data_IF_198465891282
#
_entry.id   IF_198465891282
#
_cell.length_a   1.000
_cell.length_b   1.000
_cell.length_c   1.000
_cell.angle_alpha   90.00
_cell.angle_beta   90.00
_cell.angle_gamma   90.00
#
_symmetry.space_group_name_H-M   'P 1'
#
loop_
_entity.id
_entity.type
_entity.pdbx_description
1 polymer ?
#
# COMPACT_ATOMS: atom_id res chain seq x y z
N UNK A 1 4.71 -0.19 -27.50
CA UNK A 1 3.96 -0.59 -28.75
C UNK A 1 2.37 -1.16 -28.93
N UNK A 2 2.07 -2.36 -27.99
CA UNK A 2 0.95 -2.44 -27.78
C UNK A 2 -0.56 -1.77 -27.38
N UNK A 3 -0.48 -0.15 -26.99
CA UNK A 3 -1.22 0.77 -26.31
C UNK A 3 -1.02 1.27 -27.79
N UNK A 4 0.06 1.85 -28.28
CA UNK A 4 -0.07 2.71 -29.89
C UNK A 4 -0.85 1.76 -30.71
N UNK A 5 -0.98 0.43 -30.76
CA UNK A 5 -1.81 -0.37 -32.06
C UNK A 5 -2.73 -0.70 -31.26
N UNK A 6 -3.12 -0.38 -30.20
CA UNK A 6 -4.50 -0.37 -29.76
C UNK A 6 -5.67 1.32 -30.10
N UNK A 7 -4.90 1.73 -29.36
CA UNK A 7 -5.01 3.45 -29.73
C UNK A 7 -5.32 3.62 -31.29
N UNK A 8 -4.21 3.36 -32.37
CA UNK A 8 -4.11 3.38 -33.89
C UNK A 8 -5.47 2.66 -34.28
N UNK A 9 -5.49 2.03 -34.11
CA UNK A 9 -6.48 0.80 -34.43
C UNK A 9 -8.29 1.33 -34.21
N UNK A 10 -8.17 2.15 -32.84
CA UNK A 10 -9.29 2.52 -32.21
C UNK A 10 -9.85 3.92 -33.08
N UNK A 11 -8.62 4.68 -33.13
CA UNK A 11 -8.59 6.07 -33.57
C UNK A 11 -9.22 5.83 -35.28
N UNK A 12 -8.33 4.66 -35.80
CA UNK A 12 -8.82 4.66 -37.32
C UNK A 12 -10.20 4.27 -37.66
N UNK A 13 -10.56 3.22 -36.66
CA UNK A 13 -12.10 3.14 -36.65
C UNK A 13 -13.21 4.27 -36.83
N UNK A 14 -13.21 4.78 -35.55
CA UNK A 14 -13.65 6.68 -35.05
C UNK A 14 -13.71 7.09 -36.22
N UNK A 15 -12.53 7.11 -37.38
CA UNK A 15 -12.52 7.89 -38.47
C UNK A 15 -13.03 7.17 -39.57
N UNK A 16 -13.37 6.26 -39.65
CA UNK A 16 -14.49 5.59 -40.20
C UNK A 16 -13.40 5.12 -41.35
N UNK A 17 -12.21 4.52 -40.87
CA UNK A 17 -11.36 3.37 -41.59
C UNK A 17 -11.02 1.96 -40.75
N UNK A 18 -10.58 1.07 -41.33
CA UNK A 18 -10.06 -0.17 -40.78
C UNK A 18 -9.32 -0.56 -39.69
N UNK A 19 -8.96 -1.61 -39.53
CA UNK A 19 -8.08 -1.91 -38.39
C UNK A 19 -7.04 -2.82 -39.11
N UNK A 20 -5.78 -2.80 -38.56
CA UNK A 20 -4.70 -4.15 -39.59
C UNK A 20 -3.77 -2.76 -40.45
N UNK A 21 -3.25 -3.10 -41.22
CA UNK A 21 -2.33 -2.16 -42.29
C UNK A 21 -2.95 -1.21 -42.81
N UNK A 22 -3.78 -1.11 -42.77
CA UNK A 22 -4.69 -0.27 -44.00
C UNK A 22 -5.37 0.95 -42.84
N UNK A 23 -5.02 0.66 -41.63
CA UNK A 23 -5.29 2.01 -40.59
C UNK A 23 -5.19 3.69 -40.94
N UNK A 24 -6.17 4.23 -40.41
CA UNK A 24 -5.69 5.25 -41.01
C UNK A 24 -4.88 6.35 -40.09
N UNK A 25 -4.30 6.27 -38.87
CA UNK A 25 -3.39 6.80 -38.14
C UNK A 25 -2.71 5.64 -37.57
N UNK A 26 -1.05 6.39 -37.60
CA UNK A 26 -0.16 5.49 -37.93
C UNK A 26 0.12 5.40 -36.55
N UNK A 27 0.93 3.75 -35.69
CA UNK A 27 0.84 3.75 -34.14
C UNK A 27 2.38 4.48 -33.82
N UNK A 28 3.37 4.84 -34.83
CA UNK A 28 4.59 5.46 -34.40
C UNK A 28 4.25 6.73 -34.64
N UNK A 29 4.34 7.00 -35.49
CA UNK A 29 4.39 8.70 -36.69
C UNK A 29 3.05 9.43 -35.78
N UNK A 30 1.82 8.68 -35.56
CA UNK A 30 1.30 9.55 -34.33
C UNK A 30 0.75 9.37 -33.49
N UNK A 31 0.47 7.79 -33.07
CA UNK A 31 0.62 7.87 -31.32
C UNK A 31 1.84 7.97 -30.57
N UNK A 32 2.82 7.61 -31.20
CA UNK A 32 3.75 7.92 -30.46
C UNK A 32 5.14 8.95 -30.77
N UNK A 33 4.40 9.69 -31.57
CA UNK A 33 4.97 10.91 -31.84
C UNK A 33 5.74 11.87 -30.68
N UNK A 34 6.89 12.17 -31.04
CA UNK A 34 7.54 12.92 -29.86
C UNK A 34 7.90 12.55 -28.38
N UNK A 35 7.76 10.71 -28.81
CA UNK A 35 7.79 9.77 -27.24
C UNK A 35 8.80 8.70 -27.85
N UNK A 36 9.29 8.15 -26.53
CA UNK A 36 10.12 6.78 -26.94
C UNK A 36 9.43 5.59 -25.62
N UNK A 37 9.79 4.19 -26.45
CA UNK A 37 9.10 3.09 -25.31
C UNK A 37 9.85 3.41 -23.83
N UNK A 38 11.39 4.44 -23.97
CA UNK A 38 12.08 4.53 -22.84
C UNK A 38 11.51 5.37 -21.70
N UNK A 39 10.77 6.63 -22.30
CA UNK A 39 10.26 7.50 -21.37
C UNK A 39 8.66 7.57 -21.32
N UNK A 40 8.09 6.88 -22.11
CA UNK A 40 6.32 6.55 -22.06
C UNK A 40 6.75 5.48 -21.06
N UNK A 41 6.99 4.40 -20.72
CA UNK A 41 7.16 3.03 -20.05
C UNK A 41 7.40 3.58 -18.56
N UNK A 42 8.32 4.35 -18.11
CA UNK A 42 8.37 5.19 -16.93
C UNK A 42 7.73 5.78 -16.08
N UNK A 43 6.76 6.98 -17.36
CA UNK A 43 5.55 7.84 -16.70
C UNK A 43 4.45 6.76 -16.57
N UNK A 44 4.28 6.16 -17.57
CA UNK A 44 2.97 4.88 -16.96
C UNK A 44 3.13 4.70 -15.90
N UNK A 45 4.39 3.88 -15.56
CA UNK A 45 4.58 3.61 -14.07
C UNK A 45 4.52 4.14 -12.68
N UNK A 46 4.85 5.57 -13.49
CA UNK A 46 5.10 6.45 -12.03
C UNK A 46 3.36 7.08 -11.42
N UNK A 47 2.59 6.89 -13.07
CA UNK A 47 1.11 8.01 -12.93
C UNK A 47 0.56 6.21 -12.37
N UNK A 48 0.71 5.06 -12.22
CA UNK A 48 -0.11 4.23 -12.29
C UNK A 48 -0.06 3.84 -10.67
N UNK A 49 1.61 3.97 -9.86
CA UNK A 49 1.91 4.19 -8.67
C UNK A 49 1.10 5.38 -7.62
N UNK A 50 0.81 6.39 -8.22
CA UNK A 50 0.47 7.85 -7.46
C UNK A 50 -0.74 7.61 -7.92
N UNK A 51 -1.57 7.02 -8.54
CA UNK A 51 -2.79 6.93 -8.60
C UNK A 51 -3.42 5.95 -7.50
N UNK A 52 -2.56 4.71 -7.58
CA UNK A 52 -3.28 3.58 -6.66
C UNK A 52 -2.73 3.99 -5.12
N UNK A 53 -1.49 4.59 -5.19
CA UNK A 53 -1.29 5.43 -3.42
C UNK A 53 -2.62 5.91 -2.90
N UNK A 54 -2.86 7.16 -3.71
CA UNK A 54 -3.53 7.97 -3.41
C UNK A 54 -5.37 7.93 -3.26
N UNK A 55 -5.35 6.78 -4.28
CA UNK A 55 -7.26 6.59 -4.83
C UNK A 55 -7.24 5.15 -3.91
N UNK A 56 -6.57 4.36 -4.25
CA UNK A 56 -6.74 3.09 -3.44
C UNK A 56 -6.39 2.81 -1.71
N UNK A 57 -4.80 2.93 -1.53
CA UNK A 57 -4.43 2.71 -0.57
C UNK A 57 -4.48 3.46 0.58
N UNK A 58 -4.10 4.80 0.26
CA UNK A 58 -4.08 6.12 1.51
C UNK A 58 -5.82 5.89 2.34
N UNK A 59 -6.65 6.03 1.24
CA UNK A 59 -8.15 6.05 1.97
C UNK A 59 -8.50 4.79 2.60
N UNK A 60 -8.24 3.66 2.33
CA UNK A 60 -8.39 2.36 3.57
C UNK A 60 -7.44 2.80 4.87
N UNK A 61 -5.90 3.27 4.39
CA UNK A 61 -5.17 3.61 5.80
C UNK A 61 -5.58 4.69 6.70
N UNK A 62 -6.28 5.36 5.91
CA UNK A 62 -6.91 6.75 6.88
C UNK A 62 -8.51 6.23 7.31
N UNK A 63 -8.95 5.39 6.48
CA UNK A 63 -10.33 4.67 7.06
C UNK A 63 -10.17 3.58 8.46
N UNK A 64 -8.76 3.09 8.40
CA UNK A 64 -8.56 1.80 9.35
C UNK A 64 -8.10 2.94 10.54
N UNK A 65 -7.06 3.71 10.45
CA UNK A 65 -6.42 4.54 11.44
C UNK A 65 -7.79 5.24 12.16
N UNK A 66 -8.40 5.73 11.58
CA UNK A 66 -10.16 6.23 12.23
C UNK A 66 -10.69 5.38 13.08
N UNK A 67 -10.85 4.16 13.14
CA UNK A 67 -11.33 2.64 13.59
C UNK A 67 -10.76 2.97 14.58
N UNK A 68 -9.41 2.62 15.04
CA UNK A 68 -8.60 2.34 15.75
C UNK A 68 -8.23 3.97 16.36
N UNK A 69 -7.88 5.11 16.15
CA UNK A 69 -8.39 6.64 16.83
C UNK A 69 -9.99 5.98 18.07
N UNK A 70 -11.28 5.65 17.44
CA UNK A 70 -12.25 5.44 18.12
C UNK A 70 -12.30 4.46 18.87
N UNK A 71 -11.72 3.05 18.91
CA UNK A 71 -11.83 2.23 19.70
C UNK A 71 -10.66 2.62 20.96
N UNK A 72 -9.51 2.95 20.37
CA UNK A 72 -8.94 3.70 21.57
C UNK A 72 -9.55 4.53 22.77
N UNK A 73 -10.26 5.40 22.06
CA UNK A 73 -11.36 6.61 23.18
C UNK A 73 -12.31 5.83 23.62
N UNK A 74 -12.54 4.98 22.88
CA UNK A 74 -14.13 4.08 23.71
C UNK A 74 -13.43 3.02 24.38
N UNK A 75 -12.19 2.66 24.77
CA UNK A 75 -11.56 1.71 25.43
C UNK A 75 -10.80 2.40 26.65
N UNK A 76 -10.60 3.59 26.62
CA UNK A 76 -9.51 4.29 27.72
C UNK A 76 -9.67 4.07 28.90
N UNK A 77 -11.06 4.07 29.43
CA UNK A 77 -11.11 3.55 31.34
C UNK A 77 -10.43 1.87 31.39
N UNK A 78 -10.91 1.11 30.63
CA UNK A 78 -10.25 -0.47 30.42
C UNK A 78 -8.81 -0.75 30.86
N UNK A 79 -8.54 -0.66 32.05
CA UNK A 79 -7.16 -1.03 32.93
C UNK A 79 -7.07 -2.75 32.56
N UNK A 80 -6.06 -2.94 31.91
CA UNK A 80 -5.50 -4.21 31.85
C UNK A 80 -4.34 -4.54 32.09
N UNK A 81 -3.78 -5.58 31.96
CA UNK A 81 -2.44 -6.15 32.02
C UNK A 81 -1.13 -5.77 31.29
N UNK A 82 0.12 -5.41 31.34
CA UNK A 82 0.38 -5.09 30.41
C UNK A 82 1.41 -6.41 29.98
N UNK A 83 1.87 -6.71 28.94
CA UNK A 83 3.04 -7.98 28.37
C UNK A 83 4.26 -7.36 27.98
N UNK A 84 5.43 -7.25 28.55
CA UNK A 84 6.74 -7.46 28.18
C UNK A 84 7.47 -8.15 27.53
N UNK A 85 7.93 -8.67 27.03
CA UNK A 85 8.67 -10.64 26.69
C UNK A 85 7.18 -11.14 26.91
N UNK A 86 6.24 -11.42 26.58
CA UNK A 86 5.53 -12.12 27.12
C UNK A 86 4.96 -12.58 28.63
N UNK A 87 5.84 -11.90 29.66
CA UNK A 87 5.23 -11.64 30.81
C UNK A 87 4.21 -10.80 31.33
N UNK A 88 3.84 -10.84 32.81
CA UNK A 88 3.00 -9.87 33.42
C UNK A 88 3.98 -8.99 33.55
N UNK A 89 3.27 -7.44 33.39
CA UNK A 89 4.05 -6.23 33.78
C UNK A 89 2.94 -5.27 34.06
N UNK A 90 3.31 -4.01 34.50
CA UNK A 90 2.12 -3.09 35.09
C UNK A 90 1.48 -2.77 34.06
N UNK A 91 -0.04 -2.33 34.24
CA UNK A 91 -1.34 -1.86 33.84
C UNK A 91 -1.08 -0.69 33.06
N UNK A 92 -1.78 -1.21 31.96
CA UNK A 92 -1.92 0.46 31.26
C UNK A 92 -3.63 0.01 30.76
N UNK A 93 -4.29 0.98 29.93
CA UNK A 93 -5.51 0.63 29.88
C UNK A 93 -5.01 0.13 28.11
N UNK A 94 -6.36 -0.61 27.74
CA UNK A 94 -6.56 -1.26 26.53
C UNK A 94 -6.72 0.21 25.20
N UNK A 95 -7.35 1.11 26.13
CA UNK A 95 -7.10 2.68 25.05
C UNK A 95 -5.47 2.73 24.69
N UNK A 96 -4.78 2.85 25.66
CA UNK A 96 -3.31 2.95 25.56
C UNK A 96 -2.70 1.83 24.25
N UNK A 97 -3.12 0.94 24.79
CA UNK A 97 -2.67 -0.30 23.61
C UNK A 97 -2.98 0.19 22.43
N UNK A 98 -4.46 0.43 21.80
CA UNK A 98 -4.63 0.48 20.83
C UNK A 98 -4.10 1.88 19.99
N UNK A 99 -3.83 2.38 20.72
CA UNK A 99 -2.99 4.42 20.52
C UNK A 99 -2.14 4.26 19.93
N UNK A 100 -1.61 3.00 20.30
CA UNK A 100 -0.38 2.61 20.12
C UNK A 100 0.01 2.02 18.35
N UNK A 101 -1.32 1.76 18.29
CA UNK A 101 -1.45 0.81 16.68
C UNK A 101 -2.19 1.99 15.72
N UNK A 102 -2.81 2.96 16.49
CA UNK A 102 -3.46 4.18 15.38
C UNK A 102 -2.06 5.40 15.14
N UNK A 103 -1.21 5.22 15.91
CA UNK A 103 0.29 5.92 16.30
C UNK A 103 0.83 5.34 14.75
N UNK A 104 1.39 4.16 14.97
CA UNK A 104 1.69 3.90 13.64
C UNK A 104 1.61 3.29 12.66
N UNK A 105 -0.16 4.09 12.54
CA UNK A 105 -0.88 3.98 10.86
C UNK A 105 -0.62 5.40 10.54
N UNK A 106 -0.69 6.18 11.79
CA UNK A 106 -0.27 8.13 11.52
C UNK A 106 1.23 8.43 10.75
N UNK A 107 2.13 7.72 11.37
CA UNK A 107 3.20 7.50 10.85
C UNK A 107 3.32 7.14 9.47
N UNK A 108 3.36 5.79 9.51
CA UNK A 108 3.32 5.66 8.41
C UNK A 108 1.87 6.07 7.06
N UNK A 109 1.07 6.61 7.11
CA UNK A 109 0.40 7.91 5.79
C UNK A 109 1.84 8.87 5.88
N UNK A 110 2.31 9.48 6.83
CA UNK A 110 3.22 10.55 6.67
C UNK A 110 4.36 10.10 6.08
N UNK A 111 5.30 8.71 6.06
CA UNK A 111 6.37 7.79 5.20
C UNK A 111 5.75 8.25 3.80
N UNK A 112 4.44 7.05 3.29
CA UNK A 112 4.01 7.52 2.30
C UNK A 112 3.51 8.38 1.64
N UNK A 113 3.28 9.61 2.19
CA UNK A 113 3.01 11.38 1.71
C UNK A 113 4.23 11.45 1.59
N UNK A 114 5.44 11.40 1.98
CA UNK A 114 6.70 11.52 2.03
C UNK A 114 7.67 11.68 0.63
N UNK A 115 6.51 10.22 0.16
CA UNK A 115 7.54 9.23 -0.74
C UNK A 115 6.79 9.84 -1.98
N UNK A 116 5.76 10.51 -2.34
CA UNK A 116 5.01 10.33 -3.44
C UNK A 116 5.74 11.68 -4.14
N UNK A 117 6.12 12.63 -3.85
CA UNK A 117 7.11 13.69 -4.77
C UNK A 117 7.79 13.48 -5.78
N UNK A 118 8.82 12.30 -5.52
CA UNK A 118 9.61 11.62 -5.78
C UNK A 118 8.79 10.85 -6.86
N UNK A 119 7.90 10.11 -6.71
CA UNK A 119 7.20 9.08 -7.59
C UNK A 119 6.11 10.41 -8.90
N UNK A 120 5.98 11.36 -8.32
CA UNK A 120 5.07 12.45 -9.36
C UNK A 120 6.07 12.92 -10.17
N UNK A 121 7.39 12.54 -10.84
CA UNK A 121 8.50 12.93 -11.41
C UNK A 121 8.30 12.34 -12.77
N UNK A 122 7.77 12.86 -13.74
CA UNK A 122 7.45 11.66 -15.07
C UNK A 122 8.89 12.08 -16.18
N UNK A 123 9.18 10.98 -16.37
CA UNK A 123 10.29 10.32 -17.33
C UNK A 123 9.91 11.23 -18.96
N UNK A 124 8.81 11.57 -19.49
CA UNK A 124 8.20 11.96 -20.81
C UNK A 124 9.32 12.97 -20.99
N UNK A 125 9.65 13.41 -22.18
CA UNK A 125 10.41 14.13 -22.88
C UNK A 125 12.23 14.07 -22.74
N UNK A 126 12.11 12.93 -22.18
CA UNK A 126 13.71 12.45 -22.29
C UNK A 126 13.99 11.33 -23.08
N UNK A 127 13.27 10.76 -23.90
CA UNK A 127 13.19 10.09 -25.34
C UNK A 127 14.04 8.80 -25.35
N UNK A 128 15.30 8.67 -26.01
CA UNK A 128 15.96 7.20 -26.05
C UNK A 128 16.88 7.06 -24.67
N UNK A 129 17.34 8.28 -24.23
CA UNK A 129 18.57 7.94 -23.62
C UNK A 129 18.53 9.22 -22.48
N UNK A 130 17.37 10.27 -22.54
CA UNK A 130 17.21 11.48 -21.92
C UNK A 130 17.76 12.74 -22.07
N UNK A 131 18.01 13.20 -23.08
CA UNK A 131 18.51 14.24 -24.21
C UNK A 131 17.38 14.53 -24.81
N UNK A 132 16.35 14.18 -24.94
CA UNK A 132 15.28 15.01 -25.17
C UNK A 132 15.38 14.99 -26.83
N UNK A 133 16.02 14.23 -27.60
CA UNK A 133 16.51 14.10 -28.92
C UNK A 133 15.08 13.75 -29.74
N UNK A 134 14.99 14.31 -30.75
CA UNK A 134 13.55 13.82 -31.09
C UNK A 134 12.18 13.96 -30.80
N UNK A 135 12.32 14.90 -29.75
CA UNK A 135 11.15 16.01 -28.96
C UNK A 135 10.83 17.40 -29.00
N UNK A 136 10.18 17.76 -29.25
CA UNK A 136 9.83 19.15 -28.93
C UNK A 136 10.46 19.73 -27.41
N UNK A 137 11.10 21.16 -27.21
CA UNK A 137 11.56 21.29 -26.23
C UNK A 137 10.94 21.85 -25.20
N UNK A 138 9.30 21.76 -25.18
CA UNK A 138 8.72 22.40 -24.06
C UNK A 138 7.48 21.18 -24.13
N UNK A 139 7.65 20.15 -25.02
CA UNK A 139 6.84 18.72 -25.00
C UNK A 139 7.09 18.30 -23.58
N UNK A 140 8.28 17.94 -22.79
CA UNK A 140 8.04 17.57 -21.63
C UNK A 140 7.05 18.26 -20.27
N UNK A 141 7.14 19.66 -20.25
CA UNK A 141 6.42 20.47 -19.10
C UNK A 141 4.93 20.53 -19.53
N UNK A 142 4.57 20.59 -20.92
CA UNK A 142 3.33 20.36 -21.57
C UNK A 142 2.27 19.15 -21.13
N UNK A 143 3.13 17.89 -21.34
CA UNK A 143 2.69 17.05 -21.66
C UNK A 143 2.67 16.43 -19.87
N UNK A 144 3.33 16.69 -18.88
CA UNK A 144 3.33 16.92 -17.28
C UNK A 144 2.29 17.65 -17.30
N UNK A 145 1.93 18.50 -17.01
CA UNK A 145 1.44 19.46 -16.81
C UNK A 145 -0.58 18.53 -17.42
N UNK A 146 -0.49 18.21 -18.53
CA UNK A 146 -1.88 17.81 -18.91
C UNK A 146 -1.87 16.34 -18.50
N UNK A 147 -0.79 15.49 -17.98
CA UNK A 147 -1.40 14.24 -17.61
C UNK A 147 -1.98 15.04 -16.35
N UNK A 148 -0.64 15.76 -14.87
CA UNK A 148 -1.65 16.16 -14.16
C UNK A 148 -3.01 17.18 -14.11
N UNK A 149 -3.52 17.89 -14.68
CA UNK A 149 -4.70 18.12 -15.52
C UNK A 149 -5.97 17.35 -15.38
N UNK A 150 -5.61 16.02 -16.16
CA UNK A 150 -6.48 14.84 -16.38
C UNK A 150 -6.84 13.78 -15.43
N UNK A 151 -5.73 13.33 -14.11
CA UNK A 151 -5.61 12.44 -13.39
C UNK A 151 -5.62 13.43 -12.18
N UNK A 152 -6.03 15.25 -11.98
CA UNK A 152 -6.14 15.46 -10.34
C UNK A 152 -4.91 15.37 -9.53
N UNK A 153 -3.96 14.92 -9.94
CA UNK A 153 -2.21 14.35 -9.30
C UNK A 153 -1.60 15.14 -9.59
N UNK A 154 -0.47 15.56 -8.66
CA UNK A 154 0.61 17.29 -9.21
C UNK A 154 1.86 16.11 -9.40
N UNK A 155 1.69 15.89 -11.07
CA UNK A 155 2.74 14.99 -11.29
C UNK A 155 3.30 16.24 -12.28
N UNK A 156 4.69 16.27 -12.09
CA UNK A 156 5.68 17.21 -13.09
C UNK A 156 6.88 16.21 -13.74
N UNK A 157 7.08 17.15 -15.06
CA UNK A 157 8.58 16.32 -15.13
C UNK A 157 9.55 16.51 -14.86
N UNK A 158 10.28 15.62 -14.50
CA UNK A 158 11.47 14.83 -13.88
C UNK A 158 12.49 15.98 -14.31
N UNK A 159 13.58 17.07 -13.22
CA UNK A 159 14.14 17.75 -13.35
C UNK A 159 15.50 17.27 -13.72
N UNK A 160 15.95 16.35 -13.91
CA UNK A 160 17.37 14.72 -14.16
C UNK A 160 16.14 13.92 -15.53
N UNK A 161 16.46 13.61 -16.36
CA UNK A 161 15.94 12.71 -16.97
C UNK A 161 17.04 11.24 -17.52
N UNK A 162 18.48 12.05 -16.92
CA UNK A 162 19.28 10.13 -17.29
C UNK A 162 18.36 9.79 -15.22
N UNK A 163 18.73 10.18 -14.73
CA UNK A 163 18.55 9.41 -13.66
C UNK A 163 16.61 8.57 -13.51
N UNK A 164 15.69 9.64 -13.99
CA UNK A 164 14.09 8.79 -14.60
C UNK A 164 14.43 7.74 -15.12
N UNK A 165 15.42 7.78 -15.97
CA UNK A 165 15.51 6.54 -17.23
C UNK A 165 16.39 5.73 -16.70
N UNK A 166 17.43 5.95 -16.05
CA UNK A 166 18.70 5.03 -15.76
C UNK A 166 18.47 3.93 -14.32
N UNK A 167 17.47 4.53 -13.61
CA UNK A 167 16.85 4.00 -12.36
C UNK A 167 15.53 3.65 -11.91
N UNK A 168 15.47 3.64 -11.11
CA UNK A 168 13.96 3.44 -10.31
C UNK A 168 13.59 3.81 -8.81
N UNK A 169 14.68 4.61 -8.49
CA UNK A 169 14.98 5.24 -7.51
C UNK A 169 13.48 5.57 -6.47
N UNK A 170 12.66 5.90 -7.24
CA UNK A 170 11.24 6.73 -6.92
C UNK A 170 10.52 5.57 -6.05
N UNK A 171 10.52 4.75 -7.06
CA UNK A 171 9.85 3.17 -6.67
C UNK A 171 10.14 2.30 -5.67
N UNK A 172 11.29 2.26 -5.63
CA UNK A 172 12.03 1.62 -4.35
C UNK A 172 12.14 2.67 -3.32
N UNK A 173 11.87 3.67 -3.12
CA UNK A 173 12.01 4.45 -1.79
C UNK A 173 10.30 4.38 -1.26
N UNK A 174 9.80 4.79 -2.38
CA UNK A 174 8.04 4.35 -2.12
C UNK A 174 7.78 2.98 -1.68
N UNK A 175 8.34 2.12 -2.44
CA UNK A 175 8.06 0.93 -1.85
C UNK A 175 8.45 0.41 -0.27
N UNK A 176 9.42 0.91 0.02
CA UNK A 176 10.18 0.92 1.69
C UNK A 176 9.01 1.32 2.42
N UNK A 177 8.35 2.33 2.12
CA UNK A 177 6.95 2.83 3.12
C UNK A 177 6.17 1.72 3.37
N UNK A 178 5.93 1.35 2.24
CA UNK A 178 4.87 0.07 2.08
C UNK A 178 5.25 -0.92 2.68
N UNK A 179 6.64 -1.32 2.58
CA UNK A 179 6.76 -2.48 3.74
C UNK A 179 7.12 -2.03 4.99
N UNK A 180 7.44 -0.38 5.64
CA UNK A 180 7.44 -0.06 6.58
C UNK A 180 5.46 -0.27 7.37
N UNK A 181 4.50 0.06 6.30
CA UNK A 181 3.73 0.08 6.75
C UNK A 181 2.87 -1.95 7.04
N UNK A 182 3.44 -2.76 6.21
CA UNK A 182 3.18 -3.87 6.46
C UNK A 182 3.47 -4.79 8.23
N UNK A 183 5.15 -3.87 8.05
CA UNK A 183 5.65 -4.18 9.48
C UNK A 183 4.64 -4.12 10.57
N UNK A 184 4.18 -2.85 10.45
CA UNK A 184 3.32 -2.03 11.24
C UNK A 184 1.62 -2.98 11.81
N UNK A 185 1.31 -3.18 10.40
CA UNK A 185 0.27 -4.30 10.00
C UNK A 185 0.13 -5.53 10.89
N UNK A 186 1.68 -6.04 10.56
CA UNK A 186 1.71 -7.30 10.96
C UNK A 186 2.06 -7.43 12.86
N UNK A 187 2.57 -6.08 13.18
CA UNK A 187 2.34 -6.32 14.25
C UNK A 187 1.12 -6.29 14.99
N UNK A 188 0.46 -5.33 14.62
CA UNK A 188 -1.23 -4.99 14.85
C UNK A 188 -2.07 -6.44 14.77
N UNK A 189 -2.20 -6.92 13.36
CA UNK A 189 -2.85 -8.25 13.27
C UNK A 189 -2.57 -9.21 14.65
N UNK A 190 -1.15 -9.58 14.77
CA UNK A 190 -0.37 -10.49 16.05
C UNK A 190 -1.15 -9.79 16.93
N UNK A 191 -0.88 -8.66 17.55
CA UNK A 191 -1.65 -8.40 18.82
C UNK A 191 -3.22 -8.66 18.87
N UNK A 192 -3.87 -8.21 17.75
CA UNK A 192 -5.51 -9.10 17.79
C UNK A 192 -5.60 -9.97 17.93
N UNK A 193 -4.97 -11.02 17.32
CA UNK A 193 -5.12 -12.62 17.29
C UNK A 193 -4.59 -12.97 18.56
N UNK A 194 -3.86 -12.81 19.30
CA UNK A 194 -3.19 -12.83 20.28
C UNK A 194 -4.10 -12.69 22.02
N UNK A 195 -4.75 -11.37 21.90
CA UNK A 195 -6.09 -10.76 22.80
C UNK A 195 -7.18 -11.70 22.41
N UNK A 196 -7.53 -12.00 20.98
CA UNK A 196 -8.52 -12.66 21.09
C UNK A 196 -8.24 -14.31 21.44
N UNK A 197 -7.30 -14.89 21.51
CA UNK A 197 -6.98 -16.29 21.44
C UNK A 197 -7.90 -16.69 22.54
N UNK A 198 -8.53 -18.10 22.32
CA UNK A 198 -9.24 -18.04 23.01
C UNK A 198 -10.36 -19.74 22.71
N UNK A 199 -11.43 -20.00 23.50
CA UNK A 199 -12.41 -19.10 24.43
C UNK A 199 -11.79 -19.31 25.98
N UNK A 200 -11.02 -20.10 26.01
CA UNK A 200 -10.74 -20.79 27.57
C UNK A 200 -9.33 -20.72 27.60
N UNK A 201 -7.96 -21.35 26.65
CA UNK A 201 -6.92 -21.96 26.92
C UNK A 201 -6.06 -20.66 26.31
N UNK A 202 -6.21 -19.46 26.20
CA UNK A 202 -5.72 -18.56 25.85
C UNK A 202 -5.78 -17.04 26.75
N UNK A 203 -4.99 -15.97 26.14
CA UNK A 203 -5.53 -14.54 26.75
C UNK A 203 -6.88 -14.23 26.71
N UNK A 204 -7.68 -13.96 25.80
CA UNK A 204 -8.92 -13.43 25.72
C UNK A 204 -9.27 -12.10 26.42
N UNK A 205 -8.98 -11.10 25.64
CA UNK A 205 -8.76 -9.87 26.69
C UNK A 205 -9.71 -9.36 25.13
N UNK A 206 -10.07 -9.52 24.38
CA UNK A 206 -10.92 -9.23 23.65
C UNK A 206 -11.71 -9.96 22.60
N UNK A 207 -12.81 -9.84 21.96
CA UNK A 207 -13.67 -10.55 20.94
C UNK A 207 -13.58 -9.64 19.94
N UNK A 208 -13.23 -10.85 18.70
CA UNK A 208 -13.56 -10.46 17.50
C UNK A 208 -14.81 -11.07 16.78
N UNK A 209 -15.23 -10.23 15.67
CA UNK A 209 -16.38 -10.84 15.00
C UNK A 209 -15.99 -12.21 14.11
N UNK A 210 -17.07 -13.16 14.51
CA UNK A 210 -17.33 -14.68 13.85
C UNK A 210 -18.22 -14.26 12.35
N UNK A 211 -16.93 -14.21 11.47
CA UNK A 211 -17.99 -14.11 9.82
C UNK A 211 -18.49 -15.62 9.15
N UNK A 212 -17.46 -16.21 9.42
CA UNK A 212 -17.71 -17.68 9.08
C UNK A 212 -18.00 -18.60 10.00
N UNK A 213 -19.00 -19.54 9.65
CA UNK A 213 -19.97 -20.39 10.66
C UNK A 213 -18.59 -21.58 11.08
N UNK A 214 -18.40 -21.05 12.72
CA UNK A 214 -17.63 -22.37 13.06
C UNK A 214 -17.98 -23.20 13.16
N UNK A 215 -17.46 -24.59 13.43
CA UNK A 215 -18.05 -25.80 13.40
C UNK A 215 -19.40 -26.14 14.30
N UNK A 216 -20.46 -26.25 14.09
CA UNK A 216 -21.44 -26.26 15.01
C UNK A 216 -21.26 -27.12 16.36
N UNK A 217 -20.03 -27.83 15.94
CA UNK A 217 -19.92 -28.75 17.76
C UNK A 217 -18.94 -27.88 18.43
N UNK A 218 -18.61 -26.99 18.16
CA UNK A 218 -17.52 -25.93 19.22
C UNK A 218 -18.02 -24.64 19.28
N UNK A 219 -19.17 -24.30 20.22
CA UNK A 219 -19.26 -22.81 20.44
C UNK A 219 -18.75 -22.16 21.15
N UNK A 220 -18.76 -20.74 20.35
CA UNK A 220 -17.79 -19.71 21.18
C UNK A 220 -16.49 -19.82 20.50
N UNK A 221 -15.96 -20.75 19.70
CA UNK A 221 -14.68 -20.86 18.73
C UNK A 221 -14.77 -19.59 17.72
N UNK A 222 -14.50 -18.40 18.05
CA UNK A 222 -13.80 -17.67 16.75
C UNK A 222 -12.06 -17.70 15.84
N UNK A 223 -12.38 -18.23 14.82
CA UNK A 223 -10.90 -18.07 14.41
C UNK A 223 -10.40 -16.31 13.67
N UNK A 224 -9.41 -16.00 13.93
CA UNK A 224 -8.87 -14.49 13.31
C UNK A 224 -8.32 -14.70 12.08
N UNK A 225 -9.71 -14.89 11.18
CA UNK A 225 -9.37 -15.20 9.81
C UNK A 225 -8.57 -14.24 9.04
N UNK A 226 -9.54 -12.59 9.38
CA UNK A 226 -8.79 -11.61 9.06
C UNK A 226 -7.68 -11.34 9.08
N UNK A 227 -7.07 -11.16 10.48
CA UNK A 227 -5.84 -11.16 11.17
C UNK A 227 -4.41 -12.37 10.12
N UNK A 228 -5.19 -13.19 9.56
CA UNK A 228 -4.24 -14.43 8.94
C UNK A 228 -4.23 -13.63 8.13
N UNK A 229 -5.32 -13.97 7.09
CA UNK A 229 -4.65 -13.30 5.58
C UNK A 229 -4.31 -11.91 5.46
N UNK A 230 -4.48 -10.84 6.43
CA UNK A 230 -3.82 -9.78 6.52
C UNK A 230 -1.90 -9.69 6.99
N UNK A 231 -1.85 -10.96 8.40
CA UNK A 231 -0.36 -11.47 8.19
C UNK A 231 -0.31 -12.00 7.01
N UNK A 232 -0.29 -12.70 6.12
CA UNK A 232 -0.10 -13.44 5.04
C UNK A 232 0.30 -12.27 4.00
N UNK A 233 -0.60 -11.69 3.32
CA UNK A 233 0.09 -10.58 2.60
C UNK A 233 1.14 -9.88 3.00
N UNK A 234 1.06 -9.04 4.31
CA UNK A 234 2.19 -8.42 4.82
C UNK A 234 3.78 -9.12 4.09
N UNK A 235 3.45 -10.64 5.05
CA UNK A 235 4.62 -11.07 4.26
C UNK A 235 4.92 -11.13 2.69
N UNK A 236 3.91 -11.27 2.15
CA UNK A 236 3.62 -11.83 0.74
C UNK A 236 4.73 -9.70 0.24
N UNK A 237 3.76 -8.64 0.64
CA UNK A 237 4.86 -7.45 0.30
C UNK A 237 5.93 -7.56 0.66
N UNK A 238 6.73 -7.87 1.78
CA UNK A 238 8.34 -7.67 2.40
C UNK A 238 8.64 -8.34 0.96
N UNK A 239 8.41 -9.77 0.24
CA UNK A 239 8.88 -10.42 -0.84
C UNK A 239 9.20 -9.71 -1.82
N UNK A 240 7.92 -8.83 -2.06
CA UNK A 240 8.26 -7.85 -3.06
C UNK A 240 8.97 -6.69 -2.84
N UNK A 241 9.36 -6.44 -1.47
CA UNK A 241 10.36 -5.23 -1.38
C UNK A 241 11.62 -6.15 -2.00
N UNK A 242 12.18 -7.18 -1.61
CA UNK A 242 13.24 -7.68 -1.93
C UNK A 242 13.57 -7.56 -3.70
N UNK A 243 12.56 -8.50 -4.24
CA UNK A 243 12.81 -8.07 -5.72
C UNK A 243 12.53 -6.80 -6.24
N UNK A 244 11.93 -5.84 -5.57
CA UNK A 244 11.85 -4.45 -6.26
C UNK A 244 13.56 -3.93 -6.15
N UNK A 245 13.85 -3.71 -4.69
CA UNK A 245 15.89 -3.71 -4.33
C UNK A 245 16.28 -4.29 -5.45
N UNK A 246 16.16 -5.38 -5.81
CA UNK A 246 17.28 -6.15 -6.20
C UNK A 246 16.57 -5.71 -8.48
N UNK A 247 16.06 -5.59 -8.17
CA UNK A 247 15.87 -4.64 -9.70
C UNK A 247 15.70 -3.11 -9.39
N UNK A 248 15.48 -2.50 -8.93
CA UNK A 248 16.18 -1.04 -8.72
C UNK A 248 17.67 -1.05 -8.70
N UNK A 249 18.22 -1.75 -8.40
CA UNK A 249 20.00 -1.90 -8.08
C UNK A 249 20.69 -2.76 -9.67
N UNK A 250 19.17 -2.82 -10.57
CA UNK A 250 20.15 -3.77 -11.77
C UNK A 250 20.10 -2.78 -12.85
N UNK A 251 20.20 -1.62 -12.84
CA UNK A 251 20.25 -0.51 -13.99
C UNK A 251 22.08 -0.51 -14.55
N UNK A 252 22.00 -0.42 -16.23
CA UNK A 252 23.20 -0.55 -16.51
C UNK A 252 23.10 0.79 -17.45
N UNK A 253 23.86 1.93 -17.10
CA UNK A 253 23.98 2.93 -18.42
C UNK A 253 22.90 3.91 -18.07
N UNK A 254 22.38 4.19 -19.44
CA UNK A 254 21.68 5.16 -19.76
C UNK A 254 19.86 4.45 -18.95
N UNK A 255 19.53 3.08 -18.85
CA UNK A 255 18.97 2.47 -19.13
C UNK A 255 18.11 1.55 -17.73
N UNK A 256 17.32 1.84 -16.69
CA UNK A 256 17.05 0.16 -15.93
C UNK A 256 15.71 -0.78 -17.02
N UNK A 257 16.04 -1.56 -16.99
CA UNK A 257 15.24 -2.44 -17.60
C UNK A 257 13.91 -3.41 -17.32
N UNK A 258 14.30 -3.56 -16.42
CA UNK A 258 13.56 -4.75 -15.06
C UNK A 258 12.37 -3.88 -14.87
N UNK A 259 11.91 -2.70 -15.61
CA UNK A 259 10.70 -1.67 -15.33
C UNK A 259 9.58 -2.53 -14.84
N UNK A 260 9.17 -3.48 -15.92
CA UNK A 260 8.14 -4.61 -15.75
C UNK A 260 7.94 -5.18 -14.44
N UNK A 261 8.71 -5.59 -14.08
CA UNK A 261 8.92 -6.44 -12.88
C UNK A 261 8.94 -5.59 -11.06
N UNK A 262 9.15 -4.68 -11.45
CA UNK A 262 9.11 -3.63 -10.53
C UNK A 262 8.02 -2.86 -10.22
N UNK A 263 7.35 -2.28 -11.61
CA UNK A 263 6.17 -2.12 -11.31
C UNK A 263 4.60 -3.24 -10.80
N UNK A 264 4.92 -4.38 -11.24
CA UNK A 264 4.00 -5.40 -11.24
C UNK A 264 3.89 -5.59 -9.56
N UNK A 265 4.99 -5.68 -8.93
CA UNK A 265 5.23 -5.80 -7.37
C UNK A 265 4.79 -5.04 -6.79
N UNK A 266 5.17 -3.33 -7.25
CA UNK A 266 4.87 -2.19 -6.27
C UNK A 266 2.90 -2.47 -6.64
N UNK A 267 2.27 -2.03 -7.43
CA UNK A 267 1.13 -2.35 -7.84
C UNK A 267 0.55 -3.77 -7.19
N UNK A 268 1.21 -4.79 -7.14
CA UNK A 268 0.31 -5.65 -6.54
C UNK A 268 0.54 -5.51 -4.72
N UNK A 269 1.03 -4.93 -4.42
CA UNK A 269 1.79 -4.47 -3.14
C UNK A 269 0.48 -3.75 -2.78
N UNK A 270 0.43 -2.67 -3.07
CA UNK A 270 -0.53 -1.56 -3.21
C UNK A 270 -1.76 -1.55 -2.88
N UNK A 271 -2.41 -3.00 -4.02
CA UNK A 271 -3.75 -3.33 -4.17
C UNK A 271 -3.58 -4.58 -2.30
N UNK A 272 -2.83 -5.67 -2.21
CA UNK A 272 -2.76 -6.12 -1.72
C UNK A 272 -2.89 -5.27 -0.09
N UNK A 273 -2.22 -4.53 0.26
CA UNK A 273 -2.70 -3.91 1.27
C UNK A 273 -3.72 -3.02 1.96
N UNK A 274 -4.31 -2.30 0.44
CA UNK A 274 -5.56 -1.54 0.37
C UNK A 274 -6.66 -2.71 0.30
N UNK A 275 -6.91 -3.30 -0.32
CA UNK A 275 -8.00 -4.57 0.21
C UNK A 275 -7.77 -5.41 1.34
N UNK A 276 -6.85 -5.84 1.72
CA UNK A 276 -6.06 -6.57 3.06
C UNK A 276 -6.96 -5.54 4.17
N UNK A 277 -6.52 -4.09 4.67
CA UNK A 277 -6.80 -3.17 5.48
C UNK A 277 -7.96 -3.02 5.30
N UNK A 278 -8.72 -2.75 4.33
CA UNK A 278 -10.31 -2.68 4.11
C UNK A 278 -11.21 -4.25 4.26
N UNK A 279 -10.67 -5.07 4.23
CA UNK A 279 -11.14 -6.40 4.96
C UNK A 279 -11.11 -6.53 6.17
N UNK A 280 -9.99 -6.26 6.72
CA UNK A 280 -9.75 -6.30 7.81
C UNK A 280 -10.25 -5.14 9.18
N UNK A 281 -11.18 -4.32 8.56
CA UNK A 281 -11.63 -3.16 8.97
C UNK A 281 -13.44 -3.32 9.54
N UNK A 282 -13.55 -3.87 7.76
CA UNK A 282 -14.77 -3.95 7.90
C UNK A 282 -15.52 -5.44 8.91
N UNK A 283 -14.82 -6.36 8.45
CA UNK A 283 -14.63 -8.30 9.16
C UNK A 283 -14.33 -8.10 10.35
N UNK A 284 -13.01 -7.35 11.12
CA UNK A 284 -12.73 -7.25 12.26
C UNK A 284 -12.55 -5.92 13.09
N UNK A 285 -11.86 -5.01 12.51
CA UNK A 285 -11.22 -4.19 13.79
C UNK A 285 -12.45 -3.24 14.31
N UNK A 286 -13.39 -3.21 13.26
CA UNK A 286 -14.98 -2.23 13.93
C UNK A 286 -15.37 -3.19 14.88
N UNK A 287 -15.63 -4.33 14.92
CA UNK A 287 -16.05 -5.14 15.54
C UNK A 287 -15.42 -5.78 17.41
N UNK A 288 -13.90 -5.30 17.24
CA UNK A 288 -13.59 -5.36 18.22
C UNK A 288 -13.79 -4.69 19.32
N UNK A 289 -14.29 -5.64 20.46
CA UNK A 289 -15.04 -5.93 21.82
C UNK A 289 -14.18 -5.97 23.11
N UNK A 290 -13.98 -5.68 24.17
CA UNK A 290 -13.53 -6.11 25.14
C UNK A 290 -14.13 -6.97 26.35
N UNK A 291 -12.97 -8.40 26.51
CA UNK A 291 -13.99 -9.02 27.49
C UNK A 291 -13.35 -8.09 28.81
N UNK A 292 -14.64 -7.58 29.50
CA UNK A 292 -14.45 -6.73 31.16
C UNK A 292 -14.04 -7.71 31.71
N UNK A 293 -15.03 -8.94 31.97
CA UNK A 293 -14.56 -9.76 33.23
C UNK A 293 -12.87 -10.54 33.00
N UNK A 294 -12.83 -11.13 31.93
CA UNK A 294 -11.38 -11.96 31.67
C UNK A 294 -10.21 -10.59 31.94
N UNK A 295 -10.70 -8.82 31.63
CA UNK A 295 -9.70 -8.35 31.73
C UNK A 295 -9.17 -8.15 33.14
N UNK A 296 -10.44 -8.02 33.78
CA UNK A 296 -10.84 -7.90 35.23
C UNK A 296 -10.03 -8.51 35.95
N UNK A 297 -10.17 -9.96 35.77
CA UNK A 297 -9.65 -11.34 36.03
C UNK A 297 -7.87 -11.55 35.91
N UNK A 298 -7.96 -11.13 35.19
CA UNK A 298 -6.22 -11.50 34.44
C UNK A 298 -5.27 -9.94 35.77
N UNK A 299 -6.07 -9.00 35.39
CA UNK A 299 -5.61 -7.94 36.30
C UNK A 299 -5.34 -8.17 37.81
N UNK A 300 -6.52 -8.64 37.94
CA UNK A 300 -6.40 -8.65 39.81
C UNK A 300 -5.41 -10.28 40.24
N UNK A 301 -5.34 -11.25 39.35
CA UNK A 301 -4.65 -12.32 39.02
C UNK A 301 -3.25 -12.27 39.21
N UNK A 302 -2.75 -10.74 38.71
CA UNK A 302 -1.28 -10.80 38.40
C UNK A 302 -0.72 -10.18 40.02
N UNK A 303 0.85 -10.57 39.76
CA UNK A 303 1.73 -10.27 40.87
C UNK A 303 2.08 -8.88 40.76
N UNK A 304 2.12 -8.19 39.67
CA UNK A 304 3.02 -7.05 39.26
C UNK A 304 1.95 -5.79 40.16
N UNK A 305 0.86 -6.05 40.15
CA UNK A 305 0.17 -5.07 41.74
C UNK A 305 0.60 -4.88 42.84
N UNK A 306 1.58 -5.73 43.08
CA UNK A 306 2.49 -5.53 44.56
C UNK A 306 3.57 -4.23 44.27
N UNK A 307 3.69 -3.73 43.68
CA UNK A 307 4.56 -2.27 43.37
C UNK A 307 3.64 -1.09 43.66
N UNK A 308 2.52 -0.81 43.84
CA UNK A 308 0.82 -0.01 43.49
C UNK A 308 0.43 -0.23 45.31
#
# INVERSE_FOLDING_TARGET
MNMNEVLANRGSEILGGIRGMERKIHPNDDVNKSQSSNDVFPTAMHVAAVIALRQDLLPELKSLLKVFKEKAEAFHDIVKIGRTHLQDATPLTLGQEISGWAAMLEHNIKHIEDSVPHVCELALGGTAVGTGLNTHPEYAVRVAKRIAELSGQPFVTAPNKFEALATCDALVHSHGALKGLAASLMKIANDVRWLASGPRCGIGEISIPENEPGSSIMPGKVNPTQCEALTMLCAQVMGNDVAINIGGASGNFELNVYRPMIIDNFLQSVRLLADGMRSFNEHCAIGIEPNRERINKLLHESLMLVTH
#
